data_IF_095585224842
#
_entry.id   IF_095585224842
#
_cell.length_a   1.000
_cell.length_b   1.000
_cell.length_c   1.000
_cell.angle_alpha   90.00
_cell.angle_beta   90.00
_cell.angle_gamma   90.00
#
_symmetry.space_group_name_H-M   'P 1'
#
loop_
_entity.id
_entity.type
_entity.pdbx_description
1 polymer ?
#
# COMPACT_ATOMS: atom_id res chain seq x y z
N UNK A 1 15.73 17.56 7.89
CA UNK A 1 15.42 16.85 6.94
C UNK A 1 15.64 15.46 7.18
N UNK A 2 14.97 14.18 6.83
CA UNK A 2 15.16 12.91 6.46
C UNK A 2 13.99 12.80 5.24
N UNK A 3 13.70 11.70 4.50
CA UNK A 3 13.30 11.58 3.13
C UNK A 3 12.17 10.75 3.61
N UNK A 4 11.56 10.14 3.38
CA UNK A 4 10.30 9.12 2.84
C UNK A 4 10.17 8.54 1.68
N UNK A 5 11.41 7.46 1.76
CA UNK A 5 11.32 7.00 0.01
C UNK A 5 9.80 6.82 -0.49
N UNK A 6 9.10 7.37 -1.38
CA UNK A 6 8.07 7.08 -2.49
C UNK A 6 8.74 6.06 -3.52
N UNK A 7 7.77 5.22 -4.35
CA UNK A 7 8.34 4.02 -4.98
C UNK A 7 7.25 4.54 -6.64
N UNK A 8 7.40 3.55 -7.28
CA UNK A 8 6.62 3.32 -9.00
C UNK A 8 5.67 2.48 -8.79
N UNK A 9 4.63 2.14 -8.94
CA UNK A 9 3.60 0.77 -9.06
C UNK A 9 2.83 1.27 -10.11
N UNK A 10 3.36 -0.48 -10.42
CA UNK A 10 2.40 -1.18 -12.18
C UNK A 10 1.30 -1.61 -11.77
N UNK A 11 0.03 -1.39 -12.45
CA UNK A 11 -1.21 -1.72 -11.77
C UNK A 11 -1.75 -2.54 -13.23
N UNK A 12 -2.25 -3.30 -13.20
CA UNK A 12 -3.21 -3.48 -13.96
C UNK A 12 -4.33 -3.13 -14.49
N UNK A 13 -4.66 -2.00 -14.95
CA UNK A 13 -5.82 -1.49 -15.28
C UNK A 13 -7.02 -2.34 -16.16
N UNK A 14 -8.00 -2.71 -15.87
CA UNK A 14 -8.91 -3.10 -16.82
C UNK A 14 -10.35 -2.82 -17.03
N UNK A 15 -10.49 -1.73 -16.70
CA UNK A 15 -11.63 -0.47 -17.01
C UNK A 15 -11.40 0.57 -16.49
N UNK A 16 -12.08 1.62 -17.08
CA UNK A 16 -12.63 2.98 -16.89
C UNK A 16 -13.92 3.39 -17.56
N UNK A 17 -14.48 4.50 -16.38
CA UNK A 17 -15.75 4.60 -16.57
C UNK A 17 -16.12 6.01 -16.01
N UNK A 18 -16.98 6.25 -16.86
CA UNK A 18 -17.98 7.40 -15.86
C UNK A 18 -18.41 7.80 -14.56
N UNK A 19 -19.28 6.67 -14.36
CA UNK A 19 -20.05 5.99 -13.55
C UNK A 19 -19.46 5.06 -12.31
N UNK A 20 -19.89 5.31 -11.22
CA UNK A 20 -19.09 4.30 -9.71
C UNK A 20 -20.00 3.08 -9.89
N UNK A 21 -20.97 2.76 -10.30
CA UNK A 21 -22.07 1.48 -9.70
C UNK A 21 -21.03 0.62 -11.03
N UNK A 22 -21.19 1.15 -12.40
CA UNK A 22 -20.41 0.28 -13.20
C UNK A 22 -18.92 -0.31 -13.09
N UNK A 23 -18.24 0.81 -12.65
CA UNK A 23 -16.90 0.69 -11.59
C UNK A 23 -16.36 -0.57 -10.83
N UNK A 24 -18.15 -0.43 -9.76
CA UNK A 24 -17.85 -1.44 -8.44
C UNK A 24 -18.47 -2.54 -9.39
N UNK A 25 -19.02 -3.10 -9.68
CA UNK A 25 -19.62 -4.22 -10.46
C UNK A 25 -18.70 -4.84 -11.50
N UNK A 26 -17.83 -4.17 -11.94
CA UNK A 26 -16.42 -4.46 -12.78
C UNK A 26 -15.38 -5.28 -11.36
N UNK A 27 -15.55 -4.47 -10.18
CA UNK A 27 -14.49 -5.14 -9.20
C UNK A 27 -15.04 -6.28 -8.86
N UNK A 28 -16.14 -6.22 -8.45
CA UNK A 28 -16.79 -7.30 -7.95
C UNK A 28 -16.85 -8.75 -8.74
N UNK A 29 -16.73 -8.25 -9.92
CA UNK A 29 -17.17 -9.58 -11.24
C UNK A 29 -15.50 -10.00 -11.11
N UNK A 30 -14.64 -9.11 -11.01
CA UNK A 30 -13.04 -9.08 -10.73
C UNK A 30 -12.63 -10.56 -9.50
N UNK A 31 -13.74 -10.15 -8.18
CA UNK A 31 -13.07 -10.87 -7.07
C UNK A 31 -14.21 -11.80 -7.02
N UNK A 32 -15.19 -12.31 -7.86
CA UNK A 32 -15.94 -13.71 -8.07
C UNK A 32 -15.05 -14.66 -8.67
N UNK A 33 -13.61 -13.96 -9.86
CA UNK A 33 -13.48 -15.08 -11.11
C UNK A 33 -11.85 -14.97 -9.88
N UNK A 34 -11.44 -14.39 -8.80
CA UNK A 34 -10.38 -14.57 -7.93
C UNK A 34 -9.23 -13.85 -8.24
N UNK A 35 -9.70 -12.72 -8.58
CA UNK A 35 -8.94 -11.37 -8.94
C UNK A 35 -8.75 -10.13 -8.17
N UNK A 36 -8.02 -9.80 -7.82
CA UNK A 36 -7.39 -8.57 -6.90
C UNK A 36 -8.64 -7.32 -7.28
N UNK A 37 -9.48 -6.87 -6.73
CA UNK A 37 -9.81 -5.57 -7.64
C UNK A 37 -9.32 -4.38 -6.53
N UNK A 38 -9.21 -3.01 -6.99
CA UNK A 38 -9.10 -1.71 -6.30
C UNK A 38 -9.93 -0.58 -7.16
N UNK A 39 -10.60 0.46 -6.61
CA UNK A 39 -10.98 0.89 -7.61
C UNK A 39 -10.38 2.65 -7.13
N UNK A 40 -9.82 3.36 -8.42
CA UNK A 40 -9.40 4.74 -7.74
C UNK A 40 -10.55 5.57 -8.80
N UNK A 41 -10.99 6.42 -7.84
CA UNK A 41 -11.84 7.40 -8.05
C UNK A 41 -11.40 9.02 -8.63
N UNK A 42 -10.17 8.98 -8.76
CA UNK A 42 -9.87 10.20 -9.20
C UNK A 42 -9.97 10.61 -10.85
N UNK A 43 -10.71 11.90 -10.85
CA UNK A 43 -10.89 11.90 -12.26
C UNK A 43 -12.19 10.58 -13.01
N UNK A 44 -11.46 10.08 -13.82
CA UNK A 44 -11.87 9.05 -14.65
C UNK A 44 -12.17 7.68 -13.37
N UNK A 45 -13.14 6.58 -13.43
CA UNK A 45 -12.89 5.83 -12.16
C UNK A 45 -12.26 4.57 -12.81
N UNK A 46 -11.24 4.71 -12.52
CA UNK A 46 -10.28 3.34 -12.92
C UNK A 46 -10.43 1.83 -12.32
N UNK A 47 -10.72 0.55 -12.80
CA UNK A 47 -10.32 -0.70 -11.96
C UNK A 47 -9.39 -1.19 -12.24
N UNK A 48 -8.94 -1.42 -11.61
CA UNK A 48 -7.45 -1.82 -11.53
C UNK A 48 -7.55 -3.54 -10.74
N UNK A 49 -6.78 -4.30 -10.84
CA UNK A 49 -6.52 -5.60 -10.59
C UNK A 49 -4.81 -5.85 -10.56
N UNK A 50 -4.45 -6.26 -9.36
CA UNK A 50 -2.96 -6.29 -8.78
C UNK A 50 -2.38 -5.40 -9.23
N UNK A 51 -1.34 -5.33 -8.33
CA UNK A 51 -0.55 -4.25 -8.08
C UNK A 51 1.38 -4.85 -8.14
N UNK A 52 1.97 -4.61 -8.73
CA UNK A 52 3.55 -4.66 -9.03
C UNK A 52 4.51 -3.46 -8.56
N UNK A 53 5.61 -4.04 -7.83
CA UNK A 53 6.74 -3.07 -7.90
C UNK A 53 7.78 -3.12 -8.77
N UNK A 54 7.59 -4.15 -10.16
CA UNK A 54 8.44 -4.17 -10.88
C UNK A 54 7.06 -4.25 -12.39
N UNK A 55 7.92 -3.65 -12.99
CA UNK A 55 7.66 -3.51 -14.33
C UNK A 55 7.44 -5.63 -15.38
N UNK A 56 8.26 -6.06 -14.88
CA UNK A 56 8.65 -7.19 -15.63
C UNK A 56 7.42 -8.22 -14.82
N UNK A 57 7.39 -7.78 -13.52
CA UNK A 57 6.30 -8.48 -12.91
C UNK A 57 4.73 -8.50 -13.51
N UNK A 58 4.90 -7.10 -13.78
CA UNK A 58 3.21 -6.56 -14.10
C UNK A 58 2.76 -7.33 -15.59
N UNK A 59 3.94 -7.26 -16.17
CA UNK A 59 4.47 -7.90 -17.69
C UNK A 59 3.74 -9.57 -17.90
N UNK A 60 4.70 -10.13 -17.10
CA UNK A 60 4.37 -11.67 -17.01
C UNK A 60 3.05 -11.82 -16.22
N UNK A 61 2.30 -11.09 -15.61
CA UNK A 61 0.74 -11.51 -15.36
C UNK A 61 -0.25 -10.88 -16.55
N UNK A 62 0.24 -9.71 -17.21
CA UNK A 62 -1.04 -8.93 -18.10
C UNK A 62 -1.57 -9.69 -18.81
N UNK A 63 -0.57 -11.22 -19.34
CA UNK A 63 -1.06 -11.77 -20.21
C UNK A 63 -1.87 -12.94 -19.82
N UNK A 64 -1.99 -13.19 -18.74
CA UNK A 64 -3.42 -14.44 -17.71
C UNK A 64 -4.48 -13.22 -18.05
N UNK A 65 -4.09 -12.33 -17.11
CA UNK A 65 -5.68 -10.75 -17.05
C UNK A 65 -5.95 -10.61 -18.69
N UNK A 66 -5.53 -10.39 -19.88
CA UNK A 66 -5.87 -10.19 -21.18
C UNK A 66 -6.50 -11.50 -21.71
N UNK A 67 -6.42 -12.95 -21.18
CA UNK A 67 -7.25 -13.82 -21.83
C UNK A 67 -8.71 -13.73 -20.93
N UNK A 68 -8.99 -12.68 -20.10
CA UNK A 68 -10.13 -12.78 -19.73
C UNK A 68 -10.73 -11.19 -20.08
N UNK A 69 -9.54 -10.10 -20.17
CA UNK A 69 -9.64 -8.46 -19.76
C UNK A 69 -9.17 -7.94 -21.14
N UNK A 70 -9.27 -8.14 -22.55
CA UNK A 70 -8.69 -7.75 -23.65
C UNK A 70 -8.18 -6.58 -23.74
N UNK A 71 -8.95 -5.82 -23.23
CA UNK A 71 -8.07 -4.35 -23.24
C UNK A 71 -7.37 -3.90 -21.98
N UNK A 72 -7.43 -5.06 -21.50
CA UNK A 72 -6.51 -4.39 -20.17
C UNK A 72 -4.23 -3.87 -20.36
N UNK A 73 -4.65 -3.39 -19.69
CA UNK A 73 -3.20 -2.59 -19.88
C UNK A 73 -2.09 -2.16 -18.72
N UNK A 74 -1.07 -1.98 -18.63
CA UNK A 74 -0.32 -1.81 -17.13
C UNK A 74 -0.61 -0.07 -17.36
N UNK A 75 -0.92 0.39 -15.94
CA UNK A 75 -0.78 1.86 -15.53
C UNK A 75 0.14 1.95 -14.74
N UNK A 76 1.27 3.21 -14.82
CA UNK A 76 2.26 3.42 -14.19
C UNK A 76 1.86 4.50 -12.88
N UNK A 77 1.80 4.04 -12.02
CA UNK A 77 1.82 5.39 -11.32
C UNK A 77 3.20 5.81 -10.70
N UNK A 78 3.53 6.73 -10.37
CA UNK A 78 4.74 7.46 -9.26
C UNK A 78 4.63 8.39 -8.22
N UNK A 79 4.72 7.72 -6.90
CA UNK A 79 4.76 8.21 -5.68
C UNK A 79 5.70 8.50 -5.46
N UNK A 80 6.00 10.48 -5.70
CA UNK A 80 7.34 10.87 -4.91
C UNK A 80 7.69 10.53 -3.52
N UNK A 81 9.28 11.02 -3.54
CA UNK A 81 9.78 11.03 -2.20
C UNK A 81 9.38 11.90 -1.84
N UNK A 82 8.60 12.24 0.03
CA UNK A 82 7.98 13.06 0.49
C UNK A 82 9.39 13.57 1.51
N UNK A 83 10.06 14.98 1.44
CA UNK A 83 11.21 15.51 2.28
C UNK A 83 10.54 15.96 3.75
N UNK A 84 10.63 15.49 4.61
CA UNK A 84 10.17 16.12 5.97
C UNK A 84 11.12 16.71 6.68
N UNK A 85 10.98 18.20 6.12
CA UNK A 85 12.02 18.91 7.43
C UNK A 85 11.71 20.12 7.86
N UNK A 86 12.11 19.64 9.63
CA UNK A 86 11.96 20.97 10.58
C UNK A 86 12.88 20.63 11.50
N UNK A 87 12.43 21.41 12.58
CA UNK A 87 13.40 21.89 13.77
C UNK A 87 13.75 20.39 14.89
N UNK A 88 15.07 20.04 14.52
CA UNK A 88 15.34 18.81 15.01
C UNK A 88 14.49 17.17 14.61
N UNK A 89 15.07 17.34 12.99
CA UNK A 89 15.61 16.29 12.19
C UNK A 89 16.34 15.00 12.44
N UNK A 90 17.43 15.51 13.06
CA UNK A 90 18.39 14.58 13.37
C UNK A 90 17.62 13.68 15.05
N UNK A 91 16.88 14.23 15.08
CA UNK A 91 16.85 13.21 16.77
C UNK A 91 16.14 12.05 16.89
N UNK A 92 16.47 11.79 17.91
CA UNK A 92 15.96 10.02 17.97
C UNK A 92 14.99 9.61 17.73
N UNK A 93 13.72 10.50 17.83
CA UNK A 93 11.94 10.45 17.27
C UNK A 93 11.77 10.18 15.51
N UNK A 94 12.63 11.45 14.94
CA UNK A 94 12.74 11.50 13.38
C UNK A 94 13.30 10.24 12.99
N UNK A 95 14.36 9.71 13.45
CA UNK A 95 15.17 8.39 13.32
C UNK A 95 14.41 7.12 12.85
N UNK A 96 13.53 7.19 14.52
CA UNK A 96 12.78 5.62 14.32
C UNK A 96 11.39 6.07 13.58
N UNK A 97 10.68 7.45 13.31
CA UNK A 97 9.76 7.20 11.66
C UNK A 97 10.66 6.77 10.46
N UNK A 98 11.39 7.16 10.74
CA UNK A 98 12.17 6.71 9.37
C UNK A 98 12.44 5.50 9.15
N UNK A 99 12.87 4.83 9.69
CA UNK A 99 13.35 3.42 10.18
C UNK A 99 11.98 2.71 9.68
N UNK A 100 10.82 3.05 10.44
CA UNK A 100 9.54 2.59 10.47
C UNK A 100 8.81 2.68 9.15
N UNK A 101 8.60 3.39 8.44
CA UNK A 101 8.30 3.87 7.11
C UNK A 101 9.21 3.14 6.04
N UNK A 102 10.23 3.10 6.25
CA UNK A 102 11.08 2.13 5.29
C UNK A 102 11.13 1.02 5.43
N UNK A 103 10.86 0.77 6.50
CA UNK A 103 10.74 -1.36 6.72
C UNK A 103 9.15 -1.61 6.30
N UNK A 104 7.99 -0.73 6.83
CA UNK A 104 7.33 -0.53 5.86
C UNK A 104 6.60 -0.83 4.80
N UNK A 105 7.46 0.15 3.95
CA UNK A 105 7.95 0.18 2.23
C UNK A 105 8.35 -1.12 1.70
N UNK A 106 9.53 -1.69 2.21
CA UNK A 106 10.32 -3.02 1.50
C UNK A 106 9.36 -4.22 2.55
N UNK A 107 8.65 -4.23 3.44
CA UNK A 107 7.33 -5.17 3.75
C UNK A 107 6.38 -5.36 2.77
N UNK A 108 5.99 -4.14 1.94
CA UNK A 108 4.94 -3.84 1.25
C UNK A 108 5.47 -4.68 -0.31
N UNK A 109 6.81 -4.34 -0.36
CA UNK A 109 7.59 -5.02 -1.79
C UNK A 109 7.87 -6.46 -1.49
N UNK A 110 8.04 -7.26 -0.14
CA UNK A 110 8.03 -8.37 0.45
C UNK A 110 6.38 -8.99 0.19
N UNK A 111 5.52 -8.69 0.60
CA UNK A 111 4.20 -9.21 0.47
C UNK A 111 3.93 -9.17 -0.45
N UNK A 112 3.81 -8.34 -1.42
CA UNK A 112 3.42 -7.70 -2.88
C UNK A 112 4.18 -9.58 -3.75
N UNK A 113 5.46 -9.13 -4.05
CA UNK A 113 6.28 -10.35 -4.88
C UNK A 113 5.73 -11.73 -4.19
N UNK A 114 5.40 -12.19 -3.06
CA UNK A 114 5.21 -13.23 -1.92
C UNK A 114 3.74 -13.96 -2.57
N UNK A 115 2.87 -12.62 -2.61
CA UNK A 115 0.95 -12.79 -2.87
C UNK A 115 1.03 -13.25 -4.17
N UNK A 116 1.54 -12.28 -4.88
CA UNK A 116 1.86 -12.53 -7.05
C UNK A 116 2.64 -14.56 -7.39
N UNK A 117 3.47 -14.84 -6.66
CA UNK A 117 3.82 -15.87 -6.76
C UNK A 117 3.21 -17.10 -6.17
N UNK A 118 2.20 -16.65 -5.57
CA UNK A 118 0.88 -17.54 -4.53
C UNK A 118 1.58 -17.96 -3.67
N UNK A 119 2.37 -17.47 -2.90
CA UNK A 119 3.12 -17.96 -1.48
C UNK A 119 2.36 -17.58 -0.55
N UNK A 120 2.47 -18.25 1.04
CA UNK A 120 1.84 -17.99 2.04
C UNK A 120 2.45 -16.50 3.13
N UNK A 121 1.77 -15.61 2.93
CA UNK A 121 2.35 -14.07 3.51
C UNK A 121 2.04 -14.48 5.04
N UNK A 122 1.29 -14.83 5.46
CA UNK A 122 1.37 -14.90 7.10
C UNK A 122 2.56 -14.53 7.98
N UNK A 123 3.43 -15.45 7.71
CA UNK A 123 4.54 -15.17 8.88
C UNK A 123 5.25 -13.43 8.40
N UNK A 124 5.01 -13.20 7.25
CA UNK A 124 5.41 -11.51 7.20
C UNK A 124 4.64 -10.90 7.82
N UNK A 125 2.80 -11.09 7.43
CA UNK A 125 2.08 -10.29 8.33
C UNK A 125 2.10 -10.58 10.10
N UNK A 126 2.78 -11.17 10.17
CA UNK A 126 2.71 -11.89 11.77
C UNK A 126 4.22 -10.76 11.95
N UNK A 127 5.03 -11.03 11.59
CA UNK A 127 6.08 -9.54 11.19
C UNK A 127 6.18 -8.48 11.47
N UNK A 128 4.95 -7.92 10.19
CA UNK A 128 4.76 -6.69 10.69
C UNK A 128 3.26 -6.51 11.88
N UNK A 129 2.97 -6.81 12.30
CA UNK A 129 1.99 -7.08 13.72
C UNK A 129 3.08 -7.05 14.61
N UNK A 130 3.99 -7.60 14.81
CA UNK A 130 4.85 -7.10 16.06
C UNK A 130 6.02 -6.20 16.03
N UNK A 131 6.17 -6.02 14.47
CA UNK A 131 7.13 -4.71 14.37
C UNK A 131 5.74 -3.19 15.01
N UNK A 132 4.73 -2.78 14.48
CA UNK A 132 3.49 -2.15 14.56
C UNK A 132 3.37 -1.68 16.25
N UNK A 133 3.40 -3.22 16.89
CA UNK A 133 3.37 -3.25 18.40
C UNK A 133 4.47 -2.89 18.83
N UNK A 134 5.80 -2.77 18.59
CA UNK A 134 7.01 -2.94 18.98
C UNK A 134 7.13 -0.73 19.07
N UNK A 135 6.78 -0.44 17.81
CA UNK A 135 6.54 0.86 17.14
C UNK A 135 5.50 1.32 18.34
N UNK A 136 4.20 1.04 18.26
CA UNK A 136 3.31 1.59 19.24
C UNK A 136 3.56 1.54 21.14
N UNK A 137 4.87 0.79 21.40
CA UNK A 137 5.45 0.76 22.72
C UNK A 137 6.59 1.71 22.88
N UNK A 138 7.01 1.77 22.02
CA UNK A 138 7.99 2.57 21.62
C UNK A 138 7.75 4.58 21.84
N UNK A 139 6.35 4.71 20.86
CA UNK A 139 5.70 5.87 21.16
C UNK A 139 5.73 6.69 22.54
N UNK A 140 5.04 5.60 23.21
CA UNK A 140 4.72 5.93 24.60
C UNK A 140 5.73 6.14 25.26
N UNK A 141 6.72 5.87 24.90
CA UNK A 141 8.32 6.18 26.00
C UNK A 141 9.19 6.86 24.98
N UNK A 142 8.98 7.38 23.85
CA UNK A 142 10.01 8.65 23.28
C UNK A 142 9.68 10.01 23.79
N UNK A 143 10.47 10.73 23.53
CA UNK A 143 9.68 12.35 24.13
C UNK A 143 9.89 12.63 22.39
N UNK A 144 8.69 13.08 22.06
CA UNK A 144 8.37 13.77 20.67
C UNK A 144 8.25 15.34 20.52
N UNK A 145 9.16 16.11 19.47
CA UNK A 145 9.29 17.09 18.98
C UNK A 145 8.00 17.36 18.24
N UNK A 146 7.27 18.90 19.19
CA UNK A 146 5.88 18.86 18.81
C UNK A 146 5.90 19.07 16.84
N UNK A 147 6.78 19.55 16.01
CA UNK A 147 6.69 19.69 14.91
C UNK A 147 6.72 18.11 14.78
N UNK A 148 6.68 17.10 14.94
CA UNK A 148 6.86 15.67 14.61
C UNK A 148 5.29 14.81 15.39
N UNK A 149 4.53 15.55 15.82
CA UNK A 149 3.73 15.06 16.08
C UNK A 149 2.69 14.44 15.53
N UNK A 150 2.20 15.56 14.51
CA UNK A 150 1.20 15.00 13.44
C UNK A 150 1.84 14.08 12.38
N UNK A 151 3.25 13.84 12.33
CA UNK A 151 3.83 13.12 11.44
C UNK A 151 3.70 11.49 11.79
N UNK A 152 3.86 11.49 13.18
CA UNK A 152 3.33 10.16 13.88
C UNK A 152 2.13 9.86 13.78
N UNK A 153 1.28 10.32 14.29
CA UNK A 153 -0.17 10.53 14.10
C UNK A 153 -0.56 9.50 13.39
N UNK A 154 0.11 10.82 12.08
CA UNK A 154 -0.32 9.70 10.51
C UNK A 154 0.22 8.77 10.52
N UNK A 155 1.32 8.29 10.61
CA UNK A 155 2.00 6.84 10.59
C UNK A 155 1.21 6.22 11.49
N UNK A 156 0.75 6.23 13.00
CA UNK A 156 -0.14 5.46 13.82
C UNK A 156 -1.87 5.42 13.22
N UNK A 157 -2.56 6.41 12.59
CA UNK A 157 -3.28 5.91 11.01
C UNK A 157 -3.29 4.99 10.22
N UNK A 158 -1.65 5.36 10.17
CA UNK A 158 -1.53 4.68 8.94
C UNK A 158 -1.29 2.63 9.13
N UNK A 159 -0.77 2.55 10.43
CA UNK A 159 -0.85 1.04 11.31
C UNK A 159 -2.10 0.42 11.87
N UNK A 160 -2.83 1.89 11.97
CA UNK A 160 -4.41 1.06 12.23
C UNK A 160 -5.08 0.80 11.32
N UNK A 161 -5.33 1.35 10.07
CA UNK A 161 -5.87 1.10 8.93
C UNK A 161 -5.30 -0.61 8.28
N UNK A 162 -3.60 -1.11 8.03
CA UNK A 162 -2.99 -1.92 7.98
C UNK A 162 -3.70 -3.35 8.98
N UNK A 163 -3.83 -2.85 10.07
CA UNK A 163 -4.19 -3.75 10.76
C UNK A 163 -5.39 -4.24 10.69
N UNK A 164 -6.36 -3.13 10.55
CA UNK A 164 -8.14 -3.10 9.60
C UNK A 164 -7.67 -4.65 8.53
N UNK A 165 -7.16 -4.24 7.66
CA UNK A 165 -7.06 -5.17 6.49
C UNK A 165 -6.51 -6.56 7.01
N UNK A 166 -5.70 -6.74 7.79
CA UNK A 166 -5.11 -8.04 8.67
C UNK A 166 -5.81 -8.99 9.27
N UNK A 167 -6.95 -8.48 9.79
CA UNK A 167 -8.03 -8.82 10.93
C UNK A 167 -8.84 -9.35 9.90
N UNK A 168 -8.63 -9.48 8.50
CA UNK A 168 -10.19 -9.31 7.82
C UNK A 168 -9.52 -10.39 7.07
N UNK A 169 -8.15 -11.01 6.94
CA UNK A 169 -7.32 -11.86 6.02
C UNK A 169 -7.15 -13.06 6.16
N UNK A 170 -7.76 -13.36 5.60
CA UNK A 170 -7.84 -15.30 5.79
C UNK A 170 -7.15 -16.13 4.42
N UNK A 171 -5.99 -16.48 4.66
CA UNK A 171 -5.09 -17.04 3.68
C UNK A 171 -6.21 -18.30 2.99
N UNK A 172 -7.10 -18.76 3.60
CA UNK A 172 -8.23 -20.52 3.12
C UNK A 172 -8.89 -19.56 2.18
N UNK A 173 -9.51 -18.55 2.53
CA UNK A 173 -10.48 -17.75 1.30
C UNK A 173 -9.68 -16.63 0.60
N UNK A 174 -8.59 -16.01 1.14
CA UNK A 174 -8.38 -14.86 0.73
C UNK A 174 -8.33 -14.74 -0.97
N UNK A 175 -8.07 -13.77 -1.91
CA UNK A 175 -8.20 -13.57 -3.38
C UNK A 175 -6.54 -12.98 -3.37
N UNK A 176 -5.88 -13.45 -3.74
CA UNK A 176 -4.33 -13.74 -4.38
C UNK A 176 -4.07 -11.88 -4.99
N UNK A 177 -3.46 -11.18 -4.34
CA UNK A 177 -3.30 -9.90 -4.60
C UNK A 177 -3.80 -8.65 -3.78
N UNK A 178 -5.08 -9.55 -3.07
CA UNK A 178 -6.04 -8.19 -2.62
C UNK A 178 -5.56 -7.40 -1.33
N UNK A 179 -5.01 -8.75 -0.14
CA UNK A 179 -4.27 -7.56 0.32
C UNK A 179 -3.22 -6.97 0.45
N UNK A 180 -2.17 -7.36 -0.30
CA UNK A 180 -0.87 -6.30 -0.86
C UNK A 180 -1.75 -5.20 -1.56
N UNK A 181 -2.58 -5.33 -2.38
CA UNK A 181 -3.41 -3.82 -2.97
C UNK A 181 -4.03 -3.00 -1.95
N UNK A 182 -4.29 -3.84 -1.07
CA UNK A 182 -5.47 -2.92 0.38
C UNK A 182 -4.21 -2.00 1.18
N UNK A 183 -3.45 -2.90 1.55
CA UNK A 183 -1.95 -2.68 2.04
C UNK A 183 -0.97 -1.16 1.72
N UNK A 184 -1.03 -1.14 -0.10
CA UNK A 184 -0.50 -0.53 -0.53
C UNK A 184 -1.18 1.33 -0.51
N UNK A 185 -2.36 0.71 -1.04
CA UNK A 185 -3.54 2.22 -0.73
C UNK A 185 -3.03 2.89 0.60
N UNK A 186 -3.09 1.76 1.94
CA UNK A 186 -3.19 2.86 3.03
C UNK A 186 -1.67 3.29 2.76
N UNK A 187 -0.43 2.62 2.64
CA UNK A 187 0.45 3.62 2.48
C UNK A 187 0.73 4.73 1.69
N UNK A 188 -0.07 4.35 0.58
CA UNK A 188 -0.25 5.89 -0.39
C UNK A 188 -0.66 7.15 0.57
N UNK A 189 -2.09 6.57 0.80
CA UNK A 189 -2.63 7.84 1.35
C UNK A 189 -2.24 8.13 2.68
N UNK A 190 -0.63 7.24 3.06
CA UNK A 190 0.04 7.94 4.20
C UNK A 190 1.02 9.06 3.36
N UNK A 191 1.76 8.73 2.00
CA UNK A 191 2.43 9.42 1.46
C UNK A 191 1.31 10.85 0.93
N UNK A 192 0.30 10.59 0.85
CA UNK A 192 -0.41 11.86 -0.08
C UNK A 192 -0.82 12.66 1.55
N UNK A 193 -0.94 12.42 3.16
CA UNK A 193 -1.27 13.08 3.79
C UNK A 193 0.38 13.91 4.23
N UNK A 194 1.42 13.27 4.07
CA UNK A 194 2.93 13.52 4.63
C UNK A 194 3.12 14.66 3.54
N UNK A 195 2.84 14.26 2.42
CA UNK A 195 3.11 15.70 1.43
C UNK A 195 2.47 16.63 1.70
N UNK A 196 1.18 17.12 2.26
CA UNK A 196 0.20 18.57 2.95
C UNK A 196 0.88 18.81 4.18
N UNK A 197 1.25 17.89 4.76
CA UNK A 197 2.09 19.00 6.13
C UNK A 197 3.39 19.93 5.66
N UNK A 198 3.64 19.92 4.57
CA UNK A 198 4.90 20.66 4.12
C UNK A 198 4.67 22.21 3.77
#
# INVERSE_FOLDING_TARGET
>A
MFDVEGFQLYRIQVGAFSNEENALRLAEELNDKGLAASVDTEGMIKVYTHYFFSREEAEAALGKVRAQYSDAHISQASFPSVEIDFPGSSSPAAGLLKEQLGECRDMLIKITATDAAGGNIEGIVKEQKDRIAQFEAQISRTQWPAALEEYRDHVTDLYTAMLGSYSEYNHQHAIPGQISMELINCYVGLLERLSTVI
#
